data_IF_362849054607
#
_entry.id   IF_362849054607
#
_cell.length_a   1.000
_cell.length_b   1.000
_cell.length_c   1.000
_cell.angle_alpha   90.00
_cell.angle_beta   90.00
_cell.angle_gamma   90.00
#
_symmetry.space_group_name_H-M   'P 1'
#
loop_
_entity.id
_entity.type
_entity.pdbx_description
1 polymer ?
#
# COMPACT_ATOMS: atom_id res chain seq x y z
N UNK A 1 2.65 3.68 3.49
CA UNK A 1 2.28 2.44 4.49
C UNK A 1 1.42 2.59 5.39
N UNK A 2 0.04 2.69 4.76
CA UNK A 2 -1.18 2.90 5.48
C UNK A 2 -1.29 1.55 6.37
N UNK A 3 -2.92 1.10 6.48
CA UNK A 3 -3.32 0.03 6.92
C UNK A 3 -3.68 -0.95 5.84
N UNK A 4 -3.36 -0.79 4.48
CA UNK A 4 -3.38 -2.21 3.82
C UNK A 4 -1.91 -2.24 3.34
N UNK A 5 -1.07 -1.46 2.81
CA UNK A 5 0.11 -1.23 2.80
C UNK A 5 1.59 -2.00 3.55
N UNK A 6 1.04 -2.44 4.91
CA UNK A 6 1.76 -3.02 5.18
C UNK A 6 1.58 -4.43 5.43
N UNK A 7 0.29 -4.56 4.91
CA UNK A 7 0.14 -6.19 4.96
C UNK A 7 0.46 -6.70 3.07
N UNK A 8 0.52 -5.71 2.46
CA UNK A 8 0.83 -5.65 1.26
C UNK A 8 2.54 -6.37 0.92
N UNK A 9 3.39 -5.62 1.51
CA UNK A 9 4.51 -5.66 1.79
C UNK A 9 5.18 -7.12 2.08
N UNK A 10 4.59 -7.68 3.33
CA UNK A 10 4.50 -8.78 3.79
C UNK A 10 3.95 -9.87 2.64
N UNK A 11 2.64 -9.85 2.52
CA UNK A 11 2.12 -10.65 1.69
C UNK A 11 3.03 -11.03 -0.32
N UNK A 12 3.63 -9.87 -0.64
CA UNK A 12 4.36 -9.63 -1.50
C UNK A 12 5.68 -10.79 -1.03
N UNK A 13 6.41 -10.50 -0.01
CA UNK A 13 7.72 -10.82 0.13
C UNK A 13 7.66 -12.61 0.34
N UNK A 14 6.56 -12.69 0.81
CA UNK A 14 6.23 -14.27 1.30
C UNK A 14 5.62 -15.28 0.09
N UNK A 15 5.04 -14.06 -1.18
CA UNK A 15 5.13 -14.56 -2.24
C UNK A 15 6.72 -14.71 -3.52
N UNK A 16 7.26 -14.14 -2.52
CA UNK A 16 9.03 -14.41 -3.21
C UNK A 16 9.48 -12.99 -4.11
N UNK A 17 8.34 -12.69 -3.88
CA UNK A 17 8.46 -11.13 -4.46
C UNK A 17 9.65 -10.18 -4.40
N UNK A 18 10.34 -9.04 -5.20
CA UNK A 18 10.90 -8.30 -4.78
C UNK A 18 10.43 -7.08 -5.04
N UNK A 19 10.43 -6.41 -3.61
CA UNK A 19 9.57 -5.62 -3.18
C UNK A 19 10.13 -3.93 -3.62
N UNK A 20 9.40 -3.24 -3.77
CA UNK A 20 9.79 -1.56 -3.75
C UNK A 20 8.22 -0.94 -3.50
N UNK A 21 8.76 -0.76 -1.76
CA UNK A 21 8.17 0.65 -1.34
C UNK A 21 8.02 1.61 -1.36
N UNK A 22 6.85 2.77 -1.90
CA UNK A 22 6.84 3.74 -2.33
C UNK A 22 6.07 4.47 -1.12
N UNK A 23 6.03 6.05 -0.39
CA UNK A 23 5.20 6.53 0.52
C UNK A 23 5.80 8.23 0.62
N UNK A 24 5.20 8.90 0.72
CA UNK A 24 5.82 10.29 1.27
C UNK A 24 6.22 10.50 2.60
N UNK A 25 6.48 9.45 3.51
CA UNK A 25 6.80 10.01 4.89
C UNK A 25 7.83 8.90 5.00
N UNK A 26 8.67 9.60 5.47
CA UNK A 26 10.14 8.59 5.50
C UNK A 26 9.78 7.75 6.86
N UNK A 27 9.37 8.01 7.63
CA UNK A 27 8.76 6.91 8.76
C UNK A 27 8.19 5.67 8.17
N UNK A 28 6.97 5.92 7.50
CA UNK A 28 6.35 5.02 6.54
C UNK A 28 7.45 4.67 5.85
N UNK A 29 8.23 4.79 5.23
CA UNK A 29 9.16 3.70 4.48
C UNK A 29 10.10 3.27 5.21
N UNK A 30 10.83 3.67 6.70
CA UNK A 30 11.31 2.86 7.40
C UNK A 30 10.24 1.23 8.20
N UNK A 31 9.53 2.13 8.40
CA UNK A 31 8.36 0.73 8.64
C UNK A 31 8.31 -0.52 8.16
N UNK A 32 8.47 0.16 6.48
CA UNK A 32 8.32 -0.55 5.02
C UNK A 32 9.11 -1.88 4.99
N UNK A 33 10.43 -1.22 5.27
CA UNK A 33 12.06 -1.95 5.22
C UNK A 33 12.05 -2.96 6.50
N UNK A 34 11.51 -2.60 7.36
CA UNK A 34 11.48 -3.26 8.66
C UNK A 34 10.58 -4.72 8.35
N UNK A 35 9.15 -4.57 7.16
CA UNK A 35 8.36 -5.33 7.16
C UNK A 35 8.61 -6.27 6.18
N UNK A 36 9.87 -5.68 5.45
CA UNK A 36 10.63 -7.11 4.65
C UNK A 36 10.86 -5.94 2.84
N UNK A 37 10.28 -4.68 3.06
CA UNK A 37 10.30 -4.17 1.41
C UNK A 37 11.84 -4.50 1.36
N UNK A 38 12.30 -4.69 0.10
CA UNK A 38 13.80 -5.01 -0.31
C UNK A 38 14.77 -3.02 -0.85
N UNK A 39 13.68 -2.62 -1.18
CA UNK A 39 13.87 -0.89 -1.34
C UNK A 39 12.44 0.38 -1.40
N UNK A 40 13.03 0.89 -0.76
CA UNK A 40 12.09 2.60 -0.68
C UNK A 40 12.33 3.34 -1.31
N UNK A 41 11.41 4.24 -1.73
CA UNK A 41 11.52 5.19 -2.74
C UNK A 41 10.43 6.17 -2.36
N UNK A 42 10.88 7.44 -1.99
CA UNK A 42 10.00 8.55 -1.86
C UNK A 42 9.21 9.28 -2.93
N UNK A 43 7.89 9.04 -2.69
CA UNK A 43 6.67 9.60 -3.29
C UNK A 43 6.86 11.28 -3.71
N UNK A 44 7.58 11.28 -4.63
CA UNK A 44 7.49 12.62 -5.62
C UNK A 44 7.87 12.82 -6.92
N UNK A 45 8.17 13.76 -7.17
CA UNK A 45 8.27 13.93 -9.18
C UNK A 45 9.10 12.88 -10.08
N UNK A 46 10.39 12.64 -8.82
CA UNK A 46 11.41 11.57 -9.22
C UNK A 46 11.20 10.41 -9.21
N UNK A 47 10.17 9.54 -8.14
CA UNK A 47 9.91 8.54 -8.04
C UNK A 47 9.51 7.16 -8.91
N UNK A 48 9.06 8.01 -9.93
CA UNK A 48 8.65 6.80 -11.04
C UNK A 48 10.62 6.31 -12.19
N UNK A 49 11.51 7.83 -12.23
CA UNK A 49 12.18 7.67 -12.97
C UNK A 49 13.70 6.35 -11.84
N UNK A 50 13.19 7.17 -10.43
CA UNK A 50 13.99 5.87 -9.42
C UNK A 50 13.87 4.63 -9.52
N UNK A 51 12.28 3.99 -9.60
CA UNK A 51 12.01 2.72 -9.84
C UNK A 51 12.67 2.24 -11.23
N UNK A 52 12.84 3.26 -12.16
CA UNK A 52 13.01 2.22 -13.30
C UNK A 52 14.67 2.19 -12.95
N UNK A 53 15.37 2.95 -12.65
CA UNK A 53 16.92 2.95 -12.19
C UNK A 53 17.02 1.38 -11.33
N UNK A 54 16.23 1.12 -10.45
CA UNK A 54 15.66 -0.18 -9.59
C UNK A 54 15.85 -1.41 -10.97
N UNK A 55 15.27 -1.11 -12.07
CA UNK A 55 14.80 -2.50 -12.87
C UNK A 55 13.28 -2.38 -13.04
N UNK A 56 12.72 -0.92 -12.64
CA UNK A 56 11.00 -0.88 -12.88
C UNK A 56 10.56 -2.19 -12.06
N UNK A 57 9.29 -1.83 -12.18
CA UNK A 57 7.63 -2.41 -11.91
C UNK A 57 7.32 -3.63 -12.78
N UNK A 58 7.32 -4.50 -12.58
CA UNK A 58 6.20 -5.39 -13.24
C UNK A 58 4.95 -5.68 -12.39
N UNK A 59 4.40 -4.93 -11.44
CA UNK A 59 3.13 -4.91 -10.96
C UNK A 59 3.10 -3.91 -9.68
N UNK A 60 2.44 -3.12 -10.03
CA UNK A 60 2.03 -1.55 -8.97
C UNK A 60 0.61 -2.19 -8.07
N UNK A 61 0.80 -1.37 -7.02
CA UNK A 61 -0.61 -1.49 -5.67
C UNK A 61 -0.73 -0.36 -5.52
N UNK A 62 -1.83 0.25 -5.47
CA UNK A 62 -1.91 1.53 -5.48
C UNK A 62 -3.16 1.71 -4.00
N UNK A 63 -2.53 1.81 -3.01
CA UNK A 63 -3.65 2.15 -1.68
C UNK A 63 -3.87 3.42 -1.07
N UNK A 64 -2.75 4.62 -2.03
CA UNK A 64 -3.43 6.00 -1.82
C UNK A 64 -4.72 6.91 -2.30
N UNK A 65 -5.17 7.44 -1.66
CA UNK A 65 -6.60 8.12 -1.77
C UNK A 65 -6.25 9.09 -2.76
N UNK A 66 -5.70 9.03 -3.48
CA UNK A 66 -4.87 10.19 -4.19
C UNK A 66 -4.44 10.29 -5.68
N UNK A 67 -5.06 11.17 -6.60
CA UNK A 67 -4.65 10.83 -7.98
C UNK A 67 -3.17 11.58 -8.77
N UNK A 68 -2.36 12.00 -7.73
CA UNK A 68 -0.86 12.38 -7.94
C UNK A 68 0.02 11.08 -8.03
N UNK A 69 -0.96 9.81 -7.96
CA UNK A 69 0.06 8.16 -7.82
C UNK A 69 0.07 7.97 -8.72
N UNK A 70 -0.86 8.38 -9.89
CA UNK A 70 -1.27 7.45 -10.91
C UNK A 70 -0.16 7.62 -12.34
N UNK A 71 0.78 9.31 -12.44
CA UNK A 71 1.93 9.24 -13.57
C UNK A 71 2.84 8.61 -12.87
N UNK A 72 3.08 8.48 -11.62
CA UNK A 72 4.26 7.82 -11.37
C UNK A 72 4.26 6.13 -11.35
N UNK A 73 2.80 6.11 -11.19
CA UNK A 73 2.88 4.30 -11.41
C UNK A 73 2.95 4.22 -13.00
N UNK A 74 2.50 5.17 -14.01
CA UNK A 74 2.66 4.47 -15.25
C UNK A 74 4.16 5.19 -15.75
N UNK A 75 4.82 5.77 -14.88
CA UNK A 75 6.08 5.73 -14.81
C UNK A 75 7.06 4.61 -14.91
N UNK A 76 7.10 4.39 -13.27
CA UNK A 76 8.14 3.15 -12.58
C UNK A 76 7.20 1.71 -13.14
N UNK A 77 6.54 1.86 -13.90
CA UNK A 77 6.09 0.54 -14.47
C UNK A 77 7.27 0.34 -15.80
N UNK A 78 7.28 -1.56 -15.91
CA UNK A 78 8.04 -2.11 -17.12
C UNK A 78 6.77 -3.03 -18.22
N UNK A 79 7.15 -2.67 -19.42
CA UNK A 79 5.79 -3.15 -20.40
C UNK A 79 5.18 -4.75 -19.86
N UNK A 80 3.55 -4.30 -20.10
CA UNK A 80 3.50 -5.50 -19.42
C UNK A 80 3.21 -5.68 -18.46
N UNK A 81 3.31 -4.78 -17.44
CA UNK A 81 3.15 -4.38 -15.82
C UNK A 81 1.69 -4.79 -15.72
N UNK A 82 1.27 -4.72 -14.53
CA UNK A 82 -0.31 -5.07 -14.08
C UNK A 82 -0.26 -3.64 -13.16
N UNK A 83 -1.02 -2.49 -13.09
CA UNK A 83 -1.36 -1.94 -11.93
C UNK A 83 -2.52 -2.35 -11.33
N UNK A 84 -2.28 -2.52 -9.80
CA UNK A 84 -4.10 -2.61 -8.97
C UNK A 84 -4.40 -1.40 -8.60
N UNK A 85 -5.63 -1.16 -8.55
CA UNK A 85 -6.08 0.12 -7.94
C UNK A 85 -7.16 -0.24 -7.12
N UNK A 86 -6.68 0.02 -5.72
CA UNK A 86 -7.05 -0.35 -3.95
C UNK A 86 -7.90 0.76 -3.99
N UNK A 87 -6.68 1.88 -3.49
CA UNK A 87 -6.80 2.99 -3.08
C UNK A 87 -8.23 3.91 -4.11
N UNK A 88 -9.14 4.76 -3.46
CA UNK A 88 -10.49 4.97 -4.35
C UNK A 88 -10.40 7.18 -4.11
N UNK A 89 -9.36 7.60 -5.13
CA UNK A 89 -8.97 9.07 -5.10
C UNK A 89 -10.38 9.39 -5.30
N UNK A 90 -10.74 10.79 -4.85
CA UNK A 90 -12.07 11.69 -5.20
C UNK A 90 -11.11 12.12 -6.91
N UNK A 91 -11.87 12.04 -7.71
CA UNK A 91 -11.60 12.87 -9.03
C UNK A 91 -11.09 11.19 -9.99
N UNK A 92 -10.71 12.10 -11.51
CA UNK A 92 -10.32 11.36 -12.44
C UNK A 92 -9.13 10.93 -12.57
N UNK A 93 -8.69 9.41 -13.04
CA UNK A 93 -7.06 9.41 -13.11
C UNK A 93 -7.00 9.65 -14.94
N UNK A 94 -6.28 10.62 -15.29
CA UNK A 94 -6.41 10.66 -17.05
C UNK A 94 -5.04 9.64 -17.51
N UNK A 95 -5.10 9.56 -18.79
CA UNK A 95 -3.85 8.99 -19.27
C UNK A 95 -3.71 8.68 -20.86
N UNK A 96 -2.84 9.11 -21.24
CA UNK A 96 -2.93 8.43 -22.88
C UNK A 96 -2.97 7.75 -23.17
N UNK A 97 -4.36 7.14 -23.64
CA UNK A 97 -4.33 5.34 -24.12
C UNK A 97 -3.21 5.11 -25.02
N UNK A 98 -2.30 5.54 -25.80
CA UNK A 98 -1.28 5.19 -26.00
C UNK A 98 0.06 4.54 -25.46
N UNK A 99 0.37 5.06 -24.34
CA UNK A 99 0.98 4.34 -23.19
C UNK A 99 0.41 2.97 -22.77
N UNK A 100 -0.58 3.29 -22.58
CA UNK A 100 -1.34 1.41 -22.00
C UNK A 100 -0.66 0.87 -22.93
N UNK A 101 -1.64 1.16 -24.47
CA UNK A 101 -1.39 -0.13 -25.73
C UNK A 101 -0.35 -0.47 -26.04
N UNK A 102 0.64 0.34 -26.29
CA UNK A 102 1.90 0.34 -27.06
C UNK A 102 2.79 -0.74 -25.47
N UNK A 103 2.91 -0.20 -24.23
CA UNK A 103 3.68 -1.35 -23.47
C UNK A 103 2.64 -2.43 -23.33
N UNK A 104 1.26 -2.31 -23.27
CA UNK A 104 0.49 -3.74 -23.26
C UNK A 104 0.13 -3.81 -21.60
N UNK A 105 -0.24 -2.47 -20.65
CA UNK A 105 0.01 -2.34 -19.45
C UNK A 105 -1.62 -2.88 -19.01
N UNK A 106 -1.61 -3.47 -17.99
CA UNK A 106 -2.95 -3.97 -17.73
C UNK A 106 -3.47 -3.20 -16.60
N UNK A 107 -4.47 -2.77 -16.08
CA UNK A 107 -4.97 -1.96 -14.98
C UNK A 107 -6.18 -2.76 -14.44
N UNK A 108 -6.46 -2.83 -13.55
CA UNK A 108 -7.62 -3.61 -12.89
C UNK A 108 -7.77 -3.42 -11.20
N UNK A 109 -9.26 -2.90 -11.12
CA UNK A 109 -9.46 -2.55 -9.55
C UNK A 109 -9.41 -3.99 -8.87
N UNK A 110 -8.99 -3.83 -7.10
CA UNK A 110 -9.23 -4.71 -6.09
C UNK A 110 -9.72 -3.73 -5.26
N UNK A 111 -11.12 -4.51 -4.55
CA UNK A 111 -12.40 -4.26 -4.10
C UNK A 111 -12.69 -5.64 -2.65
N UNK A 112 -12.64 -5.29 -1.72
CA UNK A 112 -12.78 -5.83 -0.34
C UNK A 112 -12.09 -7.54 -0.74
N UNK A 113 -12.76 -8.57 0.00
CA UNK A 113 -12.10 -9.95 0.33
C UNK A 113 -13.46 -10.74 0.46
N UNK A 114 -13.19 -11.88 -0.33
CA UNK A 114 -13.91 -13.11 0.01
C UNK A 114 -13.86 -13.71 1.52
N UNK A 115 -14.43 -14.91 1.79
CA UNK A 115 -13.98 -15.74 3.25
C UNK A 115 -13.27 -16.19 3.30
N UNK A 116 -12.76 -16.98 1.89
CA UNK A 116 -11.67 -18.06 1.56
C UNK A 116 -10.48 -16.95 2.02
N UNK A 117 -10.09 -15.90 0.98
CA UNK A 117 -8.91 -15.12 1.21
C UNK A 117 -8.93 -14.43 2.84
N UNK A 118 -10.24 -13.91 3.38
CA UNK A 118 -9.76 -13.76 4.30
C UNK A 118 -9.06 -15.13 5.32
N UNK A 119 -10.24 -16.78 5.21
CA UNK A 119 -9.20 -17.16 6.50
C UNK A 119 -8.12 -17.77 6.09
N UNK A 120 -7.47 -17.43 4.76
CA UNK A 120 -5.94 -17.63 4.12
C UNK A 120 -5.29 -16.74 4.60
N UNK A 121 -5.56 -15.43 4.90
CA UNK A 121 -4.66 -14.08 6.00
C UNK A 121 -4.56 -14.29 7.45
N UNK A 122 -5.60 -14.76 7.80
CA UNK A 122 -5.94 -15.19 9.38
C UNK A 122 -4.89 -16.33 9.51
N UNK A 123 -4.88 -17.32 8.78
CA UNK A 123 -3.98 -18.01 8.58
C UNK A 123 -2.56 -18.17 8.86
N UNK A 124 -1.98 -17.15 8.12
CA UNK A 124 -0.64 -16.68 8.08
C UNK A 124 -0.40 -16.32 8.76
N UNK A 125 -1.31 -14.75 9.45
CA UNK A 125 -1.33 -14.51 10.69
C UNK A 125 -1.35 -15.08 12.16
N UNK A 126 -2.23 -15.83 12.43
CA UNK A 126 -1.81 -16.97 13.52
C UNK A 126 -0.52 -17.91 13.85
N UNK A 127 0.08 -18.10 12.02
CA UNK A 127 1.40 -18.57 12.11
C UNK A 127 2.66 -17.91 12.44
N UNK A 128 1.57 -16.50 12.58
CA UNK A 128 3.06 -15.26 12.88
C UNK A 128 4.40 -14.76 11.39
N UNK A 129 3.84 -14.84 9.68
CA UNK A 129 4.40 -14.70 9.09
C UNK A 129 4.16 -13.89 8.56
N UNK A 130 2.70 -12.83 9.21
CA UNK A 130 2.19 -11.70 8.99
C UNK A 130 2.04 -10.88 9.98
N UNK A 131 2.61 -10.23 10.16
CA UNK A 131 2.36 -8.91 11.40
C UNK A 131 1.14 -7.56 11.09
N UNK A 132 0.31 -7.18 12.15
CA UNK A 132 -0.33 -5.56 11.97
C UNK A 132 0.59 -4.81 12.90
N UNK A 133 1.32 -3.81 12.03
CA UNK A 133 1.65 -2.54 12.65
C UNK A 133 0.23 -1.89 13.90
N UNK A 134 0.34 -2.19 14.97
CA UNK A 134 -1.45 -1.83 15.56
C UNK A 134 -0.65 -0.45 16.59
N UNK A 135 -1.50 0.47 16.75
CA UNK A 135 -1.55 0.93 17.89
C UNK A 135 -2.65 0.91 18.35
N UNK A 136 -3.10 1.14 19.74
CA UNK A 136 -4.11 0.60 20.47
C UNK A 136 -3.99 1.55 21.22
N UNK A 137 -5.78 2.55 21.04
CA UNK A 137 -6.04 3.48 22.00
C UNK A 137 -7.46 3.19 23.13
N UNK A 138 -7.59 4.00 24.13
CA UNK A 138 -9.23 3.74 24.65
C UNK A 138 -10.05 4.32 23.57
N UNK A 139 -11.22 3.39 23.79
CA UNK A 139 -12.59 4.04 22.85
C UNK A 139 -13.15 5.79 23.05
N UNK A 140 -12.58 6.26 24.36
CA UNK A 140 -12.34 7.41 25.10
C UNK A 140 -12.06 8.68 24.06
N UNK A 141 -10.72 7.69 23.18
CA UNK A 141 -9.94 8.54 22.35
C UNK A 141 -10.70 8.41 20.80
N UNK A 142 -11.61 8.22 20.99
CA UNK A 142 -12.24 7.96 19.20
C UNK A 142 -11.58 8.96 18.55
N UNK A 143 -12.75 10.16 18.46
CA UNK A 143 -12.18 11.36 18.18
C UNK A 143 -11.26 11.88 17.06
N UNK A 144 -10.43 11.92 18.43
CA UNK A 144 -8.59 12.29 18.37
C UNK A 144 -8.19 10.88 17.48
N UNK A 145 -8.46 10.10 17.52
CA UNK A 145 -7.81 9.22 16.70
C UNK A 145 -8.41 8.80 14.97
N UNK A 146 -9.33 9.73 14.73
CA UNK A 146 -9.98 9.78 13.73
C UNK A 146 -9.43 10.77 13.19
N UNK A 147 -9.64 11.96 14.12
CA UNK A 147 -8.77 13.64 13.57
C UNK A 147 -7.18 13.13 12.78
N UNK A 148 -6.32 12.13 13.08
CA UNK A 148 -5.34 11.88 12.97
C UNK A 148 -5.16 10.92 12.10
N UNK A 149 -6.17 9.90 11.91
CA UNK A 149 -6.20 9.22 10.47
C UNK A 149 -6.45 10.54 9.94
N UNK A 150 -7.71 11.20 9.68
CA UNK A 150 -7.68 12.27 8.68
C UNK A 150 -6.53 12.59 8.05
N UNK A 151 -5.77 13.42 8.88
CA UNK A 151 -4.34 14.01 9.16
C UNK A 151 -3.27 13.55 8.63
N UNK A 152 -3.52 12.23 8.13
CA UNK A 152 -2.50 11.28 7.64
C UNK A 152 -1.28 10.50 8.50
N UNK A 153 -1.57 10.94 10.03
CA UNK A 153 -0.66 10.85 11.13
C UNK A 153 -0.56 9.18 11.58
N UNK A 154 -1.45 8.59 11.15
CA UNK A 154 -1.47 7.29 11.81
C UNK A 154 -0.51 6.09 10.97
N UNK A 155 0.32 5.44 11.18
CA UNK A 155 0.56 4.42 11.12
C UNK A 155 0.36 3.37 11.36
N UNK A 156 -0.05 2.38 10.32
CA UNK A 156 -0.55 1.20 10.53
C UNK A 156 -1.73 1.53 11.12
N UNK A 157 -2.76 0.60 11.70
CA UNK A 157 -3.98 0.70 12.17
C UNK A 157 -4.02 1.20 13.53
N UNK A 158 -4.92 2.26 13.89
CA UNK A 158 -5.17 2.58 15.28
C UNK A 158 -6.81 1.76 15.57
N UNK A 159 -6.44 0.74 16.74
CA UNK A 159 -7.76 -0.03 17.06
C UNK A 159 -8.11 0.21 18.70
N UNK A 160 -9.08 0.77 18.55
CA UNK A 160 -9.84 1.34 19.68
C UNK A 160 -10.00 0.13 21.10
N UNK A 161 -9.52 0.21 21.67
CA UNK A 161 -10.17 -0.58 23.17
C UNK A 161 -11.18 0.06 23.69
N UNK A 162 -11.58 -1.44 23.97
CA UNK A 162 -13.29 -1.21 24.73
C UNK A 162 -13.27 -1.09 26.26
N UNK A 163 -12.12 -0.81 27.13
CA UNK A 163 -11.76 -1.15 28.48
C UNK A 163 -12.33 -2.59 28.83
N UNK A 164 -11.32 -2.77 30.04
CA UNK A 164 -11.35 -3.97 30.47
C UNK A 164 -13.19 -4.70 31.12
N UNK A 165 -13.44 -5.34 29.99
CA UNK A 165 -14.91 -5.68 31.08
C UNK A 165 -14.34 -6.78 32.08
N UNK A 166 -13.95 -6.54 32.70
CA UNK A 166 -14.00 -7.29 34.61
C UNK A 166 -15.40 -8.34 34.34
#
# INVERSE_FOLDING_TARGET
MGGLGQYCVQLAKLSGLRVIAVDVADDKLATAKTLGADECVKADEGAGAAIQELGGAHGCVNFAPVTATWPMMLDACNPRATIVLTGVPAGEMAFYTYQVVERGLMVRGSSASNRQEMAELLALAAGGRVKGVINAVPFAQINEALLDLNAGKVEGRTVLTMGDTS
#
